data_IF_112664901805
#
_entry.id   IF_112664901805
#
_cell.length_a   1.000
_cell.length_b   1.000
_cell.length_c   1.000
_cell.angle_alpha   90.00
_cell.angle_beta   90.00
_cell.angle_gamma   90.00
#
_symmetry.space_group_name_H-M   'P 1'
#
loop_
_entity.id
_entity.type
_entity.pdbx_description
1 polymer ?
#
# COMPACT_ATOMS: atom_id res chain seq x y z
N UNK A 1 3.34 -7.51 -15.84
CA UNK A 1 1.83 -7.00 -16.11
C UNK A 1 1.20 -7.02 -14.57
N UNK A 2 0.83 -6.09 -14.18
CA UNK A 2 -0.47 -6.30 -13.36
C UNK A 2 -1.50 -7.00 -13.68
N UNK A 3 -2.43 -7.82 -13.54
CA UNK A 3 -3.30 -8.83 -13.61
C UNK A 3 -4.69 -8.28 -12.79
N UNK A 4 -5.82 -8.49 -13.59
CA UNK A 4 -6.90 -8.41 -12.32
C UNK A 4 -7.08 -9.36 -11.27
N UNK A 5 -7.89 -8.58 -9.90
CA UNK A 5 -7.48 -9.53 -8.67
C UNK A 5 -6.18 -9.61 -7.65
N UNK A 6 -5.38 -8.89 -8.83
CA UNK A 6 -3.85 -8.94 -8.40
C UNK A 6 -3.95 -8.57 -6.65
N UNK A 7 -2.91 -8.73 -5.76
CA UNK A 7 -2.20 -8.17 -4.77
C UNK A 7 -1.11 -7.61 -4.67
N UNK A 8 -1.63 -6.51 -4.39
CA UNK A 8 -0.06 -5.64 -4.54
C UNK A 8 0.13 -5.35 -3.11
N UNK A 9 1.68 -5.83 -3.20
CA UNK A 9 1.96 -5.32 -1.37
C UNK A 9 3.25 -4.07 -1.44
N UNK A 10 3.64 -3.38 -0.79
CA UNK A 10 3.86 -1.93 -0.55
C UNK A 10 4.59 -2.53 0.57
N UNK A 11 6.47 -2.64 0.76
CA UNK A 11 7.23 -2.78 2.26
C UNK A 11 8.38 -1.78 1.51
N UNK A 12 9.03 -1.37 3.13
CA UNK A 12 9.86 -0.40 3.44
C UNK A 12 10.18 0.19 4.64
N UNK A 13 10.73 1.62 4.76
CA UNK A 13 11.12 2.21 6.05
C UNK A 13 10.16 2.91 6.24
N UNK A 14 10.38 4.11 6.28
CA UNK A 14 9.20 5.37 6.78
C UNK A 14 8.80 6.17 5.49
N UNK A 15 9.23 5.64 4.25
CA UNK A 15 9.15 6.63 3.02
C UNK A 15 8.07 5.60 2.68
N UNK A 16 7.66 4.61 2.83
CA UNK A 16 6.74 3.62 2.46
C UNK A 16 5.73 3.29 3.73
N UNK A 17 6.22 3.83 4.70
CA UNK A 17 4.96 3.68 5.93
C UNK A 17 4.46 4.97 5.72
N UNK A 18 4.64 6.08 5.68
CA UNK A 18 4.06 7.39 5.98
C UNK A 18 3.15 7.73 6.85
N UNK A 19 2.85 6.79 7.92
CA UNK A 19 2.08 7.30 9.03
C UNK A 19 0.79 6.30 8.90
N UNK A 20 0.87 5.22 7.82
CA UNK A 20 -0.06 4.32 7.85
C UNK A 20 -0.97 3.59 9.46
N UNK A 21 -1.93 3.57 9.64
CA UNK A 21 -2.70 2.90 10.72
C UNK A 21 -2.43 1.55 10.18
N UNK A 22 -1.71 0.76 11.36
CA UNK A 22 -1.54 -0.36 11.24
C UNK A 22 -2.36 -1.66 11.69
N UNK A 23 -3.48 -1.01 12.52
CA UNK A 23 -4.66 -1.67 12.87
C UNK A 23 -5.34 -2.15 11.90
N UNK A 24 -5.71 -1.33 10.99
CA UNK A 24 -6.52 -1.95 9.88
C UNK A 24 -6.08 -2.80 8.49
N UNK A 25 -6.52 -4.17 8.89
CA UNK A 25 -5.79 -4.71 7.58
C UNK A 25 -6.27 -4.66 7.07
N UNK A 26 -7.45 -4.42 6.53
CA UNK A 26 -8.19 -4.03 5.03
C UNK A 26 -7.38 -3.70 3.67
N UNK A 27 -7.43 -4.14 2.67
CA UNK A 27 -7.06 -3.23 1.69
C UNK A 27 -7.38 -2.27 1.14
N UNK A 28 -7.03 -1.22 0.35
CA UNK A 28 -7.66 0.07 -0.08
C UNK A 28 -7.95 0.95 0.75
N UNK A 29 -8.13 0.67 2.26
CA UNK A 29 -8.50 1.68 2.92
C UNK A 29 -6.93 2.75 2.87
N UNK A 30 -7.56 4.23 2.79
CA UNK A 30 -6.22 5.07 2.73
C UNK A 30 -5.63 5.47 3.90
N UNK A 31 -6.38 5.19 5.01
CA UNK A 31 -5.68 5.34 6.45
C UNK A 31 -4.74 4.17 6.73
N UNK A 32 -5.05 2.79 6.13
CA UNK A 32 -3.89 1.86 6.32
C UNK A 32 -2.99 1.87 5.12
N UNK A 33 -3.11 2.41 4.20
CA UNK A 33 -2.02 2.71 3.04
C UNK A 33 -0.86 4.26 3.79
N UNK A 34 -1.40 4.61 4.56
CA UNK A 34 -0.73 6.03 4.96
C UNK A 34 -0.97 7.48 3.71
N UNK A 35 -0.66 8.67 4.34
CA UNK A 35 -0.30 9.80 3.73
C UNK A 35 0.61 9.62 2.22
N UNK A 36 1.78 8.67 2.37
CA UNK A 36 2.36 8.72 1.63
C UNK A 36 2.65 8.43 -0.36
N UNK A 37 2.95 8.09 -1.01
CA UNK A 37 3.15 7.37 -2.00
C UNK A 37 2.84 6.02 -2.56
N UNK A 38 2.42 5.43 -1.10
CA UNK A 38 1.64 4.48 -1.47
C UNK A 38 0.31 4.14 -1.70
N UNK A 39 0.05 4.96 -1.03
CA UNK A 39 -1.38 6.07 -1.32
C UNK A 39 -2.20 6.49 -2.22
N UNK A 40 -0.97 7.08 -2.96
CA UNK A 40 -1.09 7.95 -4.47
C UNK A 40 -0.92 6.75 -5.53
N UNK A 41 -0.22 5.96 -5.93
CA UNK A 41 -0.49 4.75 -6.45
C UNK A 41 -1.86 4.05 -6.22
N UNK A 42 -2.03 3.59 -5.61
CA UNK A 42 -3.23 2.97 -5.07
C UNK A 42 -3.91 3.56 -5.55
N UNK A 43 -4.55 5.04 -5.21
CA UNK A 43 -5.52 5.95 -5.50
C UNK A 43 -5.78 5.61 -7.58
N UNK A 44 -4.67 6.43 -7.82
CA UNK A 44 -4.39 5.92 -9.29
C UNK A 44 -4.97 4.99 -9.80
N UNK A 45 -4.41 3.80 -9.60
CA UNK A 45 -4.49 2.81 -10.35
C UNK A 45 -5.87 2.01 -9.87
N UNK A 46 -6.65 2.15 -8.27
CA UNK A 46 -7.90 1.68 -8.23
C UNK A 46 -8.88 2.51 -9.34
N UNK A 47 -8.89 4.12 -9.67
CA UNK A 47 -9.90 4.89 -10.40
C UNK A 47 -8.67 4.54 -12.01
N UNK A 48 -8.61 4.15 -12.23
CA UNK A 48 -7.91 4.00 -13.57
C UNK A 48 -8.01 2.56 -14.09
N UNK A 49 -8.01 1.51 -13.44
CA UNK A 49 -8.54 0.37 -13.18
C UNK A 49 -9.30 -0.54 -12.48
N UNK A 50 -10.87 0.20 -12.32
CA UNK A 50 -11.89 -0.17 -11.68
C UNK A 50 -12.39 -1.54 -11.31
N UNK A 51 -12.52 -2.40 -12.82
CA UNK A 51 -12.66 -3.64 -12.74
C UNK A 51 -11.97 -4.69 -12.57
N UNK A 52 -10.72 -4.39 -12.45
CA UNK A 52 -9.95 -5.33 -11.86
C UNK A 52 -9.48 -5.61 -10.63
N UNK A 53 -10.55 -4.98 -9.55
CA UNK A 53 -10.78 -6.00 -8.27
C UNK A 53 -9.12 -5.91 -7.60
N UNK A 54 -8.21 -4.73 -7.79
CA UNK A 54 -6.64 -4.66 -7.03
C UNK A 54 -6.84 -4.36 -5.68
N UNK A 55 -6.40 -5.27 -5.01
CA UNK A 55 -5.80 -4.55 -3.00
C UNK A 55 -4.81 -4.84 -2.98
N UNK A 56 -4.47 -3.46 -2.65
CA UNK A 56 -3.25 -3.00 -2.16
C UNK A 56 -2.85 -2.77 -0.61
N UNK A 57 -2.01 -3.35 -0.03
CA UNK A 57 -1.22 -3.33 1.54
C UNK A 57 -0.18 -2.37 1.34
N UNK A 58 0.02 -1.83 2.57
CA UNK A 58 1.35 -1.14 2.77
C UNK A 58 1.57 -1.91 4.15
N UNK A 59 2.76 -2.48 4.37
CA UNK A 59 3.46 -3.03 4.84
C UNK A 59 4.88 -1.95 5.69
N UNK A 60 5.37 -0.82 5.17
CA UNK A 60 6.37 -0.39 5.79
C UNK A 60 6.12 -0.08 7.11
N UNK A 61 7.44 0.04 8.04
CA UNK A 61 7.62 0.79 9.35
C UNK A 61 9.02 1.03 9.39
N UNK A 62 8.30 2.69 9.33
CA UNK A 62 9.23 3.36 9.83
C UNK A 62 10.63 3.49 10.62
N UNK A 63 11.70 3.19 9.98
CA UNK A 63 13.19 3.09 10.62
C UNK A 63 13.70 1.67 10.39
N UNK A 64 12.85 0.96 9.66
CA UNK A 64 13.10 -0.48 9.04
C UNK A 64 14.69 0.08 8.06
N UNK A 65 15.69 -0.86 8.67
CA UNK A 65 16.75 -1.18 7.57
C UNK A 65 16.46 -2.79 6.62
N UNK A 66 17.55 -3.06 5.79
CA UNK A 66 17.10 -4.30 4.53
C UNK A 66 17.29 -5.65 5.82
N UNK A 67 17.43 -5.39 7.33
CA UNK A 67 18.28 -6.41 8.21
C UNK A 67 16.62 -6.62 8.82
N UNK A 68 15.56 -5.97 8.70
CA UNK A 68 14.48 -5.94 9.67
C UNK A 68 13.05 -6.31 8.96
N UNK A 69 13.19 -6.49 7.55
CA UNK A 69 12.32 -6.36 6.43
C UNK A 69 12.03 -8.12 6.16
#
# INVERSE_FOLDING_TARGET
MINPNSTILFQGDSITDAGRNREIAEPNRGAALGSGYVNLIAARLLQERPQDKLNFYNRGISGNRVTDL
#
